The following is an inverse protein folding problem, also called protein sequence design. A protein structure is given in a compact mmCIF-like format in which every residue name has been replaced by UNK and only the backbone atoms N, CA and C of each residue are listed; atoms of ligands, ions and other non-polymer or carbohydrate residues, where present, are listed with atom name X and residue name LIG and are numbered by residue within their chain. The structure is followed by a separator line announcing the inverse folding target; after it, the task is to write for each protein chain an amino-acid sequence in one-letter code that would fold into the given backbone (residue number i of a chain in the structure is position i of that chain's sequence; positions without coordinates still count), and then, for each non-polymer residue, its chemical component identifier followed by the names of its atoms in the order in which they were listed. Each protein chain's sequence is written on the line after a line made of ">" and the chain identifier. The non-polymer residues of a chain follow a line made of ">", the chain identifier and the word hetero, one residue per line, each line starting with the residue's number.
data_IF_658991465466
#
_entry.id   IF_658991465466
#
_cell.length_a   1.000
_cell.length_b   1.000
_cell.length_c   1.000
_cell.angle_alpha   90.00
_cell.angle_beta   90.00
_cell.angle_gamma   90.00
#
_symmetry.space_group_name_H-M   'P 1'
#
loop_
_entity.id
_entity.type
_entity.pdbx_description
1 polymer ?
#
# COMPACT_ATOMS: atom_id res chain seq x y z
N UNK A 1 11.03 -11.01 -0.83
CA UNK A 1 9.58 -10.68 0.06
C UNK A 1 10.01 -9.46 -0.60
N UNK A 2 8.84 -8.95 -1.46
CA UNK A 2 8.81 -7.80 -1.97
C UNK A 2 9.16 -6.62 -1.11
N UNK A 3 9.03 -6.01 0.19
CA UNK A 3 9.33 -5.06 0.69
C UNK A 3 10.53 -5.18 1.12
N UNK A 4 11.21 -6.16 1.58
CA UNK A 4 12.20 -6.13 2.01
C UNK A 4 13.51 -6.19 0.51
N UNK A 5 12.93 -6.47 -0.81
CA UNK A 5 14.07 -5.98 -1.62
C UNK A 5 14.03 -4.64 -1.88
N UNK A 6 12.49 -3.99 -2.19
CA UNK A 6 12.39 -2.48 -2.51
C UNK A 6 13.63 -1.73 -1.59
N UNK A 7 13.24 -2.14 -0.18
CA UNK A 7 13.98 -1.66 1.18
C UNK A 7 15.34 -1.38 0.81
N UNK A 8 16.05 -2.56 0.62
CA UNK A 8 17.29 -3.00 0.10
C UNK A 8 17.75 -2.34 -1.46
N UNK A 9 16.86 -1.85 -2.23
CA UNK A 9 17.03 -1.26 -3.04
C UNK A 9 17.02 0.18 -2.84
N UNK A 10 16.23 0.83 -1.97
CA UNK A 10 16.64 2.07 -1.24
C UNK A 10 17.68 2.39 -0.85
N UNK A 11 18.14 1.62 -0.18
CA UNK A 11 19.40 1.46 0.63
C UNK A 11 20.47 2.07 -0.28
N UNK A 12 20.40 0.84 -1.02
CA UNK A 12 21.97 0.80 -2.45
C UNK A 12 21.74 2.25 -3.20
N UNK A 13 20.52 2.68 -3.79
CA UNK A 13 20.57 3.35 -4.61
C UNK A 13 21.09 4.97 -3.76
N UNK A 14 20.43 5.05 -2.35
CA UNK A 14 21.34 6.52 -1.88
C UNK A 14 22.76 6.17 -1.25
N UNK A 15 23.01 4.80 -1.16
CA UNK A 15 24.56 4.27 -1.00
C UNK A 15 25.33 5.27 0.59
N UNK A 16 24.71 5.35 1.18
CA UNK A 16 24.67 5.73 2.51
C UNK A 16 25.22 4.84 3.33
N UNK A 17 26.85 4.92 3.82
CA UNK A 17 27.55 3.89 4.66
C UNK A 17 26.95 3.74 5.94
N UNK A 18 26.27 4.59 6.79
CA UNK A 18 25.62 4.29 7.78
C UNK A 18 24.36 3.37 7.36
N UNK A 19 23.37 3.52 6.56
CA UNK A 19 22.57 2.56 5.93
C UNK A 19 22.81 1.58 6.00
N UNK A 20 24.08 1.52 4.77
CA UNK A 20 24.40 0.12 4.26
C UNK A 20 24.76 -0.54 5.92
N UNK A 21 25.59 -0.29 6.31
CA UNK A 21 25.90 -0.90 8.22
C UNK A 21 24.23 -1.75 7.99
N UNK A 22 23.39 -0.96 8.57
CA UNK A 22 22.14 -1.41 9.01
C UNK A 22 21.47 -2.22 7.67
N UNK A 23 21.53 -2.42 6.53
CA UNK A 23 20.62 -2.59 5.72
C UNK A 23 19.74 -3.72 6.23
N UNK A 24 20.47 -5.09 6.63
CA UNK A 24 19.81 -6.21 7.18
C UNK A 24 18.32 -5.87 7.84
N UNK A 25 18.87 -4.87 9.08
CA UNK A 25 17.86 -4.55 9.91
C UNK A 25 17.02 -3.81 9.36
N UNK A 26 16.57 -2.65 8.42
CA UNK A 26 15.87 -2.40 7.28
C UNK A 26 15.09 -3.15 6.97
N UNK A 27 15.58 -3.95 6.03
CA UNK A 27 14.72 -5.00 5.39
C UNK A 27 14.34 -6.14 6.31
N UNK A 28 14.67 -6.80 7.63
CA UNK A 28 13.88 -6.89 8.58
C UNK A 28 12.73 -6.17 9.31
N UNK A 29 12.87 -5.30 9.36
CA UNK A 29 12.06 -4.40 10.08
C UNK A 29 10.88 -4.44 9.20
N UNK A 30 11.19 -4.21 7.38
CA UNK A 30 10.10 -4.11 6.35
C UNK A 30 9.03 -5.34 6.61
N UNK A 31 9.87 -6.54 7.16
CA UNK A 31 9.03 -8.13 6.82
C UNK A 31 8.62 -7.69 8.01
N UNK A 32 8.95 -7.66 8.88
CA UNK A 32 8.08 -7.46 10.32
C UNK A 32 6.99 -6.93 10.61
N UNK A 33 7.08 -6.41 9.89
CA UNK A 33 5.58 -5.25 9.94
C UNK A 33 4.27 -5.95 8.88
N UNK A 34 4.57 -6.87 8.66
CA UNK A 34 3.60 -7.76 7.94
C UNK A 34 3.05 -8.71 9.06
N UNK A 35 3.66 -8.68 10.06
CA UNK A 35 3.39 -9.63 11.04
C UNK A 35 1.91 -9.33 11.84
N UNK A 36 1.23 -10.18 12.58
CA UNK A 36 0.01 -9.49 13.05
C UNK A 36 0.54 -8.95 14.92
N UNK A 37 0.15 -8.23 15.19
CA UNK A 37 -0.97 -7.02 15.05
C UNK A 37 -0.61 -5.92 13.75
N UNK A 38 0.60 -5.86 13.57
CA UNK A 38 0.91 -4.65 12.63
C UNK A 38 0.26 -4.86 11.48
N UNK A 39 -0.26 -5.30 10.88
CA UNK A 39 -0.94 -5.31 9.73
C UNK A 39 -2.12 -4.66 9.61
N UNK A 40 -3.06 -3.91 10.99
CA UNK A 40 -4.13 -3.66 10.99
C UNK A 40 -4.08 -2.14 10.35
N UNK A 41 -3.30 -1.98 10.94
CA UNK A 41 -3.00 -0.36 9.94
C UNK A 41 -2.30 0.03 8.30
N UNK A 42 -2.16 -1.24 7.71
CA UNK A 42 -1.82 -0.85 6.39
C UNK A 42 -2.17 -0.53 5.10
N UNK A 43 -3.66 -0.17 5.43
CA UNK A 43 -4.45 0.27 4.66
C UNK A 43 -4.44 2.11 5.06
N UNK A 44 -4.64 2.82 3.86
CA UNK A 44 -5.03 4.58 3.94
C UNK A 44 -5.51 4.65 2.86
N UNK A 45 -7.25 4.78 2.91
CA UNK A 45 -7.92 6.02 1.79
C UNK A 45 -7.81 7.08 1.73
N UNK A 46 -6.78 7.96 1.07
CA UNK A 46 -6.99 9.12 1.09
C UNK A 46 -8.14 9.88 0.89
N UNK A 47 -9.14 9.57 0.30
CA UNK A 47 -10.09 10.71 -0.06
C UNK A 47 -11.80 10.34 1.34
N UNK A 48 -11.29 9.17 2.33
CA UNK A 48 -12.32 9.46 3.38
C UNK A 48 -11.57 9.30 4.73
N UNK A 49 -10.40 8.94 4.72
CA UNK A 49 -9.43 8.64 5.58
C UNK A 49 -9.57 7.19 6.41
N UNK A 50 -10.29 6.08 5.45
CA UNK A 50 -10.12 4.60 5.98
C UNK A 50 -9.06 4.14 6.11
N UNK A 51 -8.56 3.16 7.67
CA UNK A 51 -7.71 1.71 7.42
C UNK A 51 -8.58 0.89 7.17
N UNK A 52 -8.12 -0.78 6.57
CA UNK A 52 -8.53 -1.85 6.45
C UNK A 52 -10.38 -2.25 7.25
N UNK A 53 -10.65 -2.71 7.21
CA UNK A 53 -11.86 -3.26 8.07
C UNK A 53 -11.48 -5.14 8.61
N UNK A 54 -10.88 -4.37 9.39
CA UNK A 54 -10.25 -5.81 10.19
C UNK A 54 -11.06 -5.52 11.73
N UNK A 55 -10.84 -6.95 12.13
CA UNK A 55 -11.72 -6.92 13.80
C UNK A 55 -9.83 -6.83 14.41
N UNK A 56 -9.56 -5.60 14.47
CA UNK A 56 -8.24 -5.32 14.51
C UNK A 56 -7.74 -4.59 16.25
N UNK A 57 -9.52 -4.01 16.90
CA UNK A 57 -9.67 -2.84 17.69
C UNK A 57 -8.88 -3.31 18.98
N UNK A 58 -7.49 -2.38 19.40
CA UNK A 58 -6.87 -1.96 20.54
C UNK A 58 -5.84 -2.81 20.85
N UNK A 59 -5.45 -3.34 19.88
CA UNK A 59 -4.32 -3.97 19.42
C UNK A 59 -3.09 -3.24 19.42
N UNK A 60 -2.69 -3.62 20.54
CA UNK A 60 -1.11 -2.66 20.75
C UNK A 60 -0.05 -3.75 20.34
N UNK A 61 0.49 -2.87 19.01
CA UNK A 61 1.84 -3.61 18.81
C UNK A 61 2.68 -4.10 19.74
N UNK A 62 3.95 -4.74 19.54
CA UNK A 62 4.97 -4.87 20.38
C UNK A 62 5.63 -3.41 20.65
N UNK A 63 5.30 -2.44 19.79
CA UNK A 63 6.02 -1.16 19.87
C UNK A 63 5.14 -0.43 20.71
N UNK A 64 3.71 -0.68 21.27
CA UNK A 64 2.43 0.06 21.30
C UNK A 64 1.94 1.16 20.38
N UNK A 65 2.04 0.78 19.16
CA UNK A 65 1.33 1.93 17.95
C UNK A 65 -0.38 1.50 18.48
N UNK A 66 -0.89 2.10 18.51
CA UNK A 66 -2.33 2.05 18.33
C UNK A 66 -2.99 3.19 17.14
N UNK A 67 -3.14 2.65 15.90
CA UNK A 67 -3.76 3.58 14.87
C UNK A 67 -5.10 2.69 14.14
N UNK A 68 -5.51 3.70 13.67
CA UNK A 68 -6.91 3.06 12.95
C UNK A 68 -6.24 2.79 11.00
N UNK A 69 -4.99 3.49 10.22
CA UNK A 69 -5.29 3.60 9.10
C UNK A 69 -3.03 3.74 9.20
N UNK A 70 -2.55 3.85 8.15
CA UNK A 70 -1.24 3.66 7.89
C UNK A 70 -1.10 5.59 7.94
N UNK A 71 -1.70 6.12 7.64
CA UNK A 71 -2.07 7.72 8.07
C UNK A 71 -1.40 8.40 9.51
N UNK A 72 -1.95 7.17 10.00
CA UNK A 72 -1.95 7.60 11.92
C UNK A 72 -1.11 6.92 12.10
N UNK A 73 -0.74 6.07 11.91
CA UNK A 73 0.60 4.72 12.71
C UNK A 73 1.50 5.61 12.34
N UNK A 74 2.02 6.33 10.63
CA UNK A 74 3.35 6.77 10.72
C UNK A 74 3.98 7.94 11.55
N UNK A 75 3.08 9.00 12.25
CA UNK A 75 4.49 9.98 12.83
C UNK A 75 4.37 9.11 14.36
N UNK A 76 3.63 8.30 14.71
CA UNK A 76 3.86 7.30 15.85
C UNK A 76 4.94 6.66 15.96
N UNK A 77 5.03 5.75 14.57
CA UNK A 77 6.55 4.94 14.63
C UNK A 77 7.41 5.84 13.99
N UNK A 78 7.28 6.69 13.08
CA UNK A 78 8.46 7.80 13.12
C UNK A 78 8.95 8.61 14.60
N UNK A 79 8.52 8.98 14.89
CA UNK A 79 8.60 9.55 16.52
C UNK A 79 9.49 8.58 17.57
N UNK A 80 8.85 7.12 17.38
CA UNK A 80 9.75 6.24 17.95
C UNK A 80 11.42 6.06 17.49
N UNK A 81 11.00 5.93 15.95
CA UNK A 81 12.07 5.31 15.63
C UNK A 81 13.13 6.86 15.50
N UNK A 82 13.24 7.98 15.38
CA UNK A 82 14.25 8.82 15.89
C UNK A 82 14.20 8.81 17.26
N UNK A 83 13.63 8.37 18.32
CA UNK A 83 13.29 8.52 19.45
C UNK A 83 15.38 6.95 19.94
N UNK A 84 14.89 6.31 19.03
CA UNK A 84 16.00 5.29 19.18
C UNK A 84 16.99 5.37 18.85
N UNK A 85 17.65 5.80 17.83
CA UNK A 85 18.39 6.95 17.02
C UNK A 85 18.72 7.40 17.94
N UNK A 86 18.54 8.62 18.25
CA UNK A 86 18.87 9.63 19.59
C UNK A 86 19.83 9.07 20.60
N UNK A 87 18.98 7.68 21.10
CA UNK A 87 19.52 6.52 22.27
C UNK A 87 20.78 6.09 21.70
N UNK A 88 21.08 5.73 20.67
CA UNK A 88 22.17 5.44 20.47
C UNK A 88 21.84 3.98 20.32
N UNK A 89 20.21 3.65 20.19
CA UNK A 89 19.86 1.99 20.04
C UNK A 89 19.41 1.71 18.57
N UNK A 90 20.48 1.79 17.98
CA UNK A 90 20.73 1.63 16.03
C UNK A 90 20.27 0.36 15.81
N UNK A 91 20.27 -0.77 16.48
CA UNK A 91 20.26 -2.01 15.78
C UNK A 91 19.03 -3.08 16.27
N UNK A 92 18.96 -4.66 16.27
CA UNK A 92 17.98 -5.34 16.88
C UNK A 92 16.27 -4.88 16.52
N UNK A 93 15.07 -5.57 16.72
CA UNK A 93 13.87 -6.02 17.21
C UNK A 93 12.75 -4.26 17.70
N UNK A 94 14.03 -3.55 18.27
CA UNK A 94 13.58 -2.39 18.44
C UNK A 94 14.49 -0.90 18.28
N UNK A 95 15.46 -1.11 17.66
CA UNK A 95 16.37 -0.47 17.13
C UNK A 95 16.03 0.50 16.07
N UNK A 96 16.82 1.61 15.60
CA UNK A 96 16.03 2.65 14.98
C UNK A 96 16.04 1.79 13.47
N UNK A 97 16.27 1.01 13.10
CA UNK A 97 17.08 0.84 11.99
C UNK A 97 15.87 0.00 11.23
N UNK A 98 15.44 -1.19 12.62
CA UNK A 98 14.71 -1.83 12.50
C UNK A 98 12.99 -1.32 12.23
N UNK A 99 13.15 -0.35 13.03
CA UNK A 99 12.10 0.75 13.01
C UNK A 99 11.93 1.75 12.10
N UNK A 100 13.17 1.77 11.10
CA UNK A 100 13.03 2.42 9.65
C UNK A 100 12.42 1.77 8.72
N UNK A 101 12.55 0.17 9.15
CA UNK A 101 12.48 -0.53 8.24
C UNK A 101 10.75 -0.67 8.30
N UNK A 102 10.22 -0.32 9.23
CA UNK A 102 8.34 -0.59 8.96
C UNK A 102 8.13 0.74 8.86
N UNK A 103 8.97 1.82 9.02
CA UNK A 103 8.48 3.12 8.40
C UNK A 103 8.30 2.68 6.97
N UNK A 104 9.51 2.26 6.35
CA UNK A 104 9.63 2.47 4.35
C UNK A 104 8.39 1.45 4.44
N UNK A 105 8.01 0.41 5.19
CA UNK A 105 6.76 -0.52 4.94
C UNK A 105 5.70 0.27 4.26
N UNK A 106 5.29 0.85 5.58
CA UNK A 106 3.72 1.52 5.46
C UNK A 106 3.72 2.58 4.34
N UNK A 107 5.09 2.77 3.57
CA UNK A 107 5.72 3.63 2.33
C UNK A 107 5.12 3.10 1.53
N UNK A 108 5.66 1.75 1.32
CA UNK A 108 5.40 1.02 0.16
C UNK A 108 3.92 0.73 0.00
N UNK A 109 3.28 0.11 1.40
CA UNK A 109 2.12 -0.44 1.22
C UNK A 109 1.26 0.48 0.21
N UNK A 110 1.30 2.39 0.74
CA UNK A 110 0.94 3.16 -0.33
C UNK A 110 0.95 3.52 -1.50
N UNK A 111 1.69 1.90 -2.50
CA UNK A 111 2.31 2.13 -3.92
C UNK A 111 1.67 0.91 -3.80
N UNK A 112 0.68 0.24 -3.57
CA UNK A 112 -0.33 -1.17 -3.65
C UNK A 112 -2.07 -0.23 -3.38
N UNK A 113 -2.43 -0.63 -4.89
CA UNK A 113 -4.18 -0.21 -5.42
C UNK A 113 -4.42 -0.39 -3.88
N UNK A 114 -4.89 -2.03 -3.97
CA UNK A 114 -5.71 -2.18 -2.73
C UNK A 114 -5.66 -1.56 -1.10
N UNK A 115 -4.20 -1.61 -0.49
CA UNK A 115 -3.91 -0.76 0.65
C UNK A 115 -4.61 1.20 0.49
N UNK A 116 -4.21 1.51 -0.80
CA UNK A 116 -4.76 2.88 -0.96
C UNK A 116 -5.98 2.87 -0.98
N UNK A 117 -7.00 1.66 -1.37
CA UNK A 117 -8.41 1.58 -1.71
C UNK A 117 -9.20 1.38 -0.38
N UNK A 118 -8.58 0.94 0.60
CA UNK A 118 -8.89 0.09 2.08
C UNK A 118 -9.50 -1.31 1.62
N UNK A 119 -9.29 -1.62 0.83
CA UNK A 119 -9.51 -3.07 0.25
C UNK A 119 -9.18 -4.21 1.20
N UNK A 120 -9.82 -5.16 2.01
CA UNK A 120 -8.97 -5.45 3.04
C UNK A 120 -8.77 -7.19 2.65
N UNK A 121 -7.69 -7.47 2.82
CA UNK A 121 -7.44 -8.86 2.16
C UNK A 121 -5.76 -9.60 3.32
N UNK A 122 -6.27 -10.57 3.53
CA UNK A 122 -4.84 -10.97 4.57
C UNK A 122 -4.30 -11.60 4.08
N UNK A 123 -4.76 -12.51 3.07
CA UNK A 123 -3.66 -13.60 2.04
C UNK A 123 -3.21 -13.26 1.43
N UNK A 124 -3.43 -11.85 0.85
CA UNK A 124 -2.31 -11.33 -0.26
C UNK A 124 -3.63 -10.79 -1.42
N UNK A 125 -2.91 -10.14 -2.72
CA UNK A 125 -3.71 -9.85 -3.53
C UNK A 125 -3.21 -10.11 -4.85
N UNK A 126 -3.69 -9.92 -5.77
CA UNK A 126 -3.57 -10.19 -7.53
C UNK A 126 -1.67 -9.29 -7.78
N UNK A 127 -2.22 -8.38 -7.51
CA UNK A 127 -1.20 -6.98 -7.57
C UNK A 127 0.19 -7.41 -6.67
N UNK A 128 0.26 -7.74 -5.29
CA UNK A 128 0.78 -8.34 -4.70
C UNK A 128 1.86 -9.34 -5.52
N UNK A 129 0.93 -10.69 -5.62
CA UNK A 129 1.05 -11.79 -6.26
C UNK A 129 2.08 -11.97 -7.49
N UNK A 130 1.51 -10.71 -8.59
CA UNK A 130 2.02 -10.33 -9.86
C UNK A 130 3.63 -9.46 -9.74
N UNK A 131 3.68 -8.68 -8.28
CA UNK A 131 5.00 -8.00 -7.89
C UNK A 131 6.04 -8.90 -7.29
N UNK A 132 5.68 -9.58 -6.55
CA UNK A 132 6.29 -10.85 -6.17
C UNK A 132 7.04 -11.66 -7.42
N UNK A 133 6.51 -11.65 -8.68
CA UNK A 133 7.16 -12.61 -9.44
C UNK A 133 7.75 -11.36 -10.94
N UNK A 134 7.94 -10.15 -10.72
CA UNK A 134 8.24 -9.24 -11.36
C UNK A 134 8.61 -7.89 -11.16
N UNK A 135 9.42 -8.47 -9.52
CA UNK A 135 10.32 -7.52 -9.27
C UNK A 135 11.59 -6.15 -9.83
N UNK A 136 12.27 -7.29 -10.47
CA UNK A 136 13.38 -7.06 -11.09
C UNK A 136 13.42 -5.96 -12.39
N UNK A 137 12.28 -6.26 -13.12
CA UNK A 137 12.09 -5.23 -13.93
C UNK A 137 11.72 -3.60 -13.58
N UNK A 138 11.27 -4.14 -12.25
CA UNK A 138 10.82 -2.15 -11.59
C UNK A 138 12.29 -1.53 -11.07
N UNK A 139 13.17 -2.13 -11.07
CA UNK A 139 14.50 -1.40 -10.70
C UNK A 139 15.40 -0.08 -11.47
N UNK A 140 14.21 -0.36 -13.02
CA UNK A 140 14.72 0.84 -13.88
C UNK A 140 14.11 2.23 -13.76
N UNK A 141 12.93 1.77 -13.49
CA UNK A 141 12.25 3.18 -13.17
C UNK A 141 12.87 4.00 -12.26
N UNK A 142 12.55 5.30 -13.40
CA UNK A 142 13.19 6.95 -12.20
C UNK A 142 11.87 6.64 -11.26
N UNK A 143 12.74 6.96 -9.77
CA UNK A 143 11.72 7.22 -8.90
C UNK A 143 10.99 8.66 -8.93
N UNK A 144 9.34 8.54 -8.74
CA UNK A 144 8.95 9.93 -8.35
C UNK A 144 8.72 10.32 -6.80
N UNK A 145 9.29 11.34 -6.35
CA UNK A 145 9.22 11.87 -5.00
C UNK A 145 8.19 12.46 -4.78
N UNK A 146 7.34 12.01 -3.69
CA UNK A 146 5.97 13.50 -3.81
C UNK A 146 7.10 14.52 -2.39
N UNK A 147 6.57 15.91 -2.97
CA UNK A 147 6.77 17.07 -2.26
C UNK A 147 6.29 17.31 -1.06
N UNK A 148 6.38 15.83 -0.02
CA UNK A 148 5.96 15.72 1.61
C UNK A 148 6.59 16.41 1.99
N UNK A 149 6.26 17.64 3.40
CA UNK A 149 7.20 17.94 4.37
C UNK A 149 7.12 16.96 5.71
N UNK A 150 6.83 15.54 5.71
CA UNK A 150 6.65 15.44 6.61
C UNK A 150 6.50 14.26 6.37
N UNK A 151 6.74 12.49 6.90
CA UNK A 151 6.34 11.15 6.93
C UNK A 151 4.99 10.53 6.70
N UNK A 152 4.12 11.31 7.28
CA UNK A 152 3.07 11.41 7.25
C UNK A 152 2.40 12.57 6.41
N UNK A 153 2.86 13.23 5.85
CA UNK A 153 2.50 13.71 4.12
C UNK A 153 2.96 12.60 3.28
N UNK A 154 4.00 12.25 3.25
CA UNK A 154 4.56 11.64 2.54
C UNK A 154 3.50 10.23 2.38
N UNK A 155 3.24 9.53 3.23
CA UNK A 155 2.00 8.25 2.81
C UNK A 155 0.71 8.90 2.66
N UNK A 156 0.04 10.15 2.91
CA UNK A 156 -1.01 10.77 2.21
C UNK A 156 -0.60 11.04 0.71
N UNK A 157 0.24 11.76 -0.06
CA UNK A 157 0.94 11.99 -0.91
C UNK A 157 0.92 10.92 -1.92
N UNK A 158 1.78 9.94 -1.33
CA UNK A 158 1.57 8.86 -2.02
C UNK A 158 0.53 7.68 -2.33
N UNK A 159 -0.36 7.56 -1.20
CA UNK A 159 -1.58 7.11 -1.21
C UNK A 159 -2.60 8.30 -2.50
N UNK A 160 -2.31 9.16 -2.51
CA UNK A 160 -3.19 9.92 -3.42
C UNK A 160 -2.68 9.82 -5.22
N UNK A 161 -1.29 9.82 -4.90
CA UNK A 161 -0.70 9.55 -6.85
C UNK A 161 -1.46 8.17 -6.80
N UNK A 162 -1.52 6.91 -6.13
CA UNK A 162 -1.35 5.80 -6.58
C UNK A 162 -3.02 5.73 -6.52
N UNK A 163 -4.23 6.07 -5.93
CA UNK A 163 -5.49 6.25 -5.75
C UNK A 163 -6.17 6.63 -7.08
N UNK A 164 -5.21 7.71 -6.79
CA UNK A 164 -5.78 8.66 -8.45
C UNK A 164 -5.29 7.83 -9.88
N UNK A 165 -4.32 7.22 -9.66
CA UNK A 165 -3.81 6.44 -10.84
C UNK A 165 -4.31 5.13 -11.47
N UNK A 166 -4.85 4.62 -9.83
CA UNK A 166 -5.89 3.26 -10.30
C UNK A 166 -7.55 3.39 -10.38
N UNK A 167 -7.94 4.90 -10.55
CA UNK A 167 -9.04 4.89 -10.46
C UNK A 167 -9.17 5.66 -12.18
N UNK A 168 -9.64 4.93 -13.42
CA UNK A 168 -10.55 6.03 -14.26
C UNK A 168 -11.82 5.95 -14.11
N UNK A 169 -11.98 7.03 -14.74
CA UNK A 169 -13.53 7.44 -15.24
C UNK A 169 -13.76 6.84 -16.60
N UNK A 170 -14.93 5.58 -16.39
CA UNK A 170 -14.82 4.69 -18.13
C UNK A 170 -16.06 4.50 -18.23
N UNK A 171 -16.80 4.09 -19.75
CA UNK A 171 -17.67 3.47 -19.85
C UNK A 171 -17.09 1.77 -19.95
N UNK A 172 -17.26 1.11 -18.92
CA UNK A 172 -17.35 -0.36 -18.90
C UNK A 172 -17.94 -0.70 -20.47
N UNK A 173 -17.06 -1.48 -21.24
CA UNK A 173 -17.27 -2.15 -22.60
C UNK A 173 -17.51 -4.24 -21.84
N UNK A 174 -18.66 -4.25 -22.14
CA UNK A 174 -18.58 -6.05 -21.77
C UNK A 174 -18.34 -6.76 -23.25
N UNK A 175 -17.04 -7.39 -23.15
CA UNK A 175 -16.34 -7.73 -24.02
C UNK A 175 -15.56 -8.86 -23.20
N UNK A 176 -16.38 -10.34 -23.94
CA UNK A 176 -15.68 -11.65 -23.43
C UNK A 176 -14.92 -12.44 -24.78
N UNK A 177 -13.51 -12.77 -24.21
CA UNK A 177 -12.77 -12.38 -23.09
C UNK A 177 -12.02 -10.95 -22.95
N UNK A 178 -11.71 -11.05 -21.72
CA UNK A 178 -10.01 -10.14 -22.04
C UNK A 178 -9.01 -9.89 -22.51
N UNK A 179 -8.79 -9.11 -23.45
CA UNK A 179 -7.88 -9.15 -24.38
C UNK A 179 -6.54 -9.46 -23.74
N UNK A 180 -5.79 -10.00 -24.16
CA UNK A 180 -4.37 -10.95 -23.69
C UNK A 180 -3.69 -9.45 -23.46
N UNK A 181 -3.61 -8.90 -22.74
CA UNK A 181 -3.07 -7.57 -21.96
C UNK A 181 -1.58 -7.32 -20.75
N UNK A 182 -1.17 -6.66 -20.64
CA UNK A 182 -0.45 -6.65 -19.52
C UNK A 182 -1.03 -6.41 -18.30
N UNK A 183 -2.58 -5.92 -18.48
CA UNK A 183 -3.40 -5.30 -17.34
C UNK A 183 -4.09 -6.93 -16.63
N UNK A 184 -4.16 -8.05 -18.10
CA UNK A 184 -4.97 -9.40 -17.60
C UNK A 184 -3.64 -10.09 -17.30
N UNK A 185 -2.52 -9.67 -16.79
CA UNK A 185 -1.16 -10.41 -16.40
C UNK A 185 -1.20 -10.00 -15.25
N UNK A 186 -1.56 -8.71 -14.36
CA UNK A 186 -1.28 -8.23 -13.25
C UNK A 186 -2.63 -8.31 -12.25
N UNK A 187 -4.01 -8.66 -12.95
CA UNK A 187 -4.97 -8.87 -12.04
C UNK A 187 -5.67 -10.36 -12.88
N UNK A 188 -5.24 -11.37 -12.99
CA UNK A 188 -6.18 -12.76 -13.61
C UNK A 188 -7.66 -12.93 -13.28
N UNK A 189 -7.55 -12.30 -11.73
CA UNK A 189 -9.00 -12.75 -11.64
C UNK A 189 -9.82 -11.69 -11.67
N UNK A 190 -9.59 -10.56 -12.65
CA UNK A 190 -10.59 -9.61 -13.05
C UNK A 190 -11.81 -10.74 -13.87
N UNK A 191 -13.04 -9.82 -13.65
CA UNK A 191 -14.16 -10.76 -13.31
C UNK A 191 -15.77 -9.91 -13.49
N UNK A 192 -16.44 -10.11 -14.34
CA UNK A 192 -17.83 -8.94 -14.54
C UNK A 192 -18.93 -8.98 -13.65
N UNK A 193 -19.30 -8.80 -12.85
CA UNK A 193 -20.37 -8.94 -12.25
C UNK A 193 -21.74 -8.52 -12.32
N UNK A 194 -22.63 -9.30 -13.30
CA UNK A 194 -23.97 -8.90 -13.28
C UNK A 194 -24.74 -7.86 -12.37
N UNK A 195 -25.22 -6.85 -11.96
CA UNK A 195 -25.55 -6.98 -11.13
C UNK A 195 -27.13 -7.08 -10.70
N UNK A 196 -27.90 -7.66 -12.10
CA UNK A 196 -28.80 -8.25 -12.72
C UNK A 196 -30.22 -7.16 -12.74
N UNK A 197 -31.10 -7.44 -12.53
CA UNK A 197 -32.80 -5.98 -12.64
C UNK A 197 -33.03 -4.94 -11.32
N UNK A 198 -31.70 -5.20 -10.63
CA UNK A 198 -31.89 -4.02 -9.33
C UNK A 198 -30.27 -3.66 -8.98
N UNK A 199 -29.71 -4.64 -9.77
CA UNK A 199 -27.87 -4.01 -9.24
C UNK A 199 -27.41 -3.34 -10.18
N UNK A 200 -26.42 -2.61 -10.04
CA UNK A 200 -24.91 -1.79 -10.85
C UNK A 200 -24.04 -3.14 -11.44
N UNK A 201 -23.91 -2.87 -12.29
CA UNK A 201 -22.73 -3.96 -13.46
C UNK A 201 -21.79 -3.71 -12.63
N UNK A 202 -20.37 -4.45 -12.52
CA UNK A 202 -19.14 -3.92 -11.91
C UNK A 202 -18.33 -5.35 -12.03
N UNK A 203 -16.80 -4.65 -12.54
CA UNK A 203 -15.55 -5.63 -12.35
C UNK A 203 -15.12 -5.77 -11.08
N UNK A 204 -14.77 -6.88 -11.01
CA UNK A 204 -13.93 -7.32 -9.60
C UNK A 204 -13.07 -7.93 -10.31
N UNK A 205 -12.44 -7.49 -9.00
CA UNK A 205 -10.58 -8.17 -8.90
C UNK A 205 -10.81 -8.81 -7.59
N UNK A 206 -10.21 -10.14 -8.06
CA UNK A 206 -10.03 -10.91 -6.10
C UNK A 206 -9.31 -10.20 -5.79
N UNK A 207 -10.23 -9.82 -4.48
CA UNK A 207 -8.94 -8.83 -3.55
C UNK A 207 -8.10 -7.73 -4.03
N UNK A 208 -8.68 -7.23 -4.53
CA UNK A 208 -8.66 -5.55 -4.79
C UNK A 208 -9.70 -4.37 -4.42
N UNK A 209 -11.13 -5.26 -3.95
CA UNK A 209 -12.12 -4.54 -3.80
C UNK A 209 -12.96 -3.52 -4.51
N UNK A 210 -14.16 -3.22 -3.77
CA UNK A 210 -14.59 -2.00 -4.72
C UNK A 210 -14.64 -0.81 -4.45
N UNK A 211 -14.41 0.07 -5.61
CA UNK A 211 -14.22 1.33 -5.20
C UNK A 211 -15.08 2.10 -4.90
N UNK A 212 -15.09 2.83 -3.61
CA UNK A 212 -16.55 3.95 -3.40
C UNK A 212 -16.79 4.62 -4.41
N UNK A 213 -18.05 5.33 -3.56
CA UNK A 213 -18.82 6.24 -4.71
C UNK A 213 -18.63 7.81 -4.11
N UNK A 214 -17.75 7.57 -3.55
CA UNK A 214 -17.54 8.39 -2.01
C UNK A 214 -16.15 9.83 -2.85
N UNK A 215 -15.55 9.12 -3.65
CA UNK A 215 -14.60 9.77 -4.67
C UNK A 215 -14.74 10.23 -5.44
N UNK A 216 -16.02 10.50 -6.21
CA UNK A 216 -16.81 10.99 -7.55
C UNK A 216 -17.14 12.87 -7.55
N UNK A 217 -16.64 13.58 -7.86
CA UNK A 217 -17.24 14.85 -8.49
C UNK A 217 -18.57 14.16 -9.41
N UNK A 218 -19.52 14.27 -8.70
CA UNK A 218 -21.03 13.75 -9.25
C UNK A 218 -21.05 14.24 -11.06
N UNK A 219 -20.62 13.72 -11.54
CA UNK A 219 -21.19 14.12 -13.56
C UNK A 219 -22.42 13.56 -13.43
N UNK A 220 -23.46 14.27 -13.66
CA UNK A 220 -25.08 14.03 -13.51
C UNK A 220 -25.56 13.05 -14.67
N UNK A 221 -24.86 11.65 -14.61
CA UNK A 221 -25.04 10.58 -15.76
C UNK A 221 -24.59 9.31 -14.94
N UNK A 222 -25.42 8.33 -14.52
CA UNK A 222 -25.16 7.64 -13.63
C UNK A 222 -24.06 6.23 -14.34
N UNK A 223 -22.92 6.42 -14.41
CA UNK A 223 -22.46 5.23 -14.55
C UNK A 223 -21.29 5.07 -13.62
N UNK A 224 -21.67 3.80 -13.06
CA UNK A 224 -20.63 3.50 -12.03
C UNK A 224 -19.41 3.05 -12.94
N UNK A 225 -18.54 3.02 -11.93
CA UNK A 225 -16.79 3.17 -12.90
C UNK A 225 -16.10 2.49 -11.72
N UNK A 226 -15.16 1.32 -12.58
CA UNK A 226 -14.25 0.95 -12.06
C UNK A 226 -13.03 0.19 -13.44
N UNK A 227 -12.18 0.88 -13.92
CA UNK A 227 -11.03 0.26 -14.23
C UNK A 227 -9.46 0.34 -13.38
N UNK A 228 -9.07 -0.65 -12.79
CA UNK A 228 -7.53 -0.23 -12.23
C UNK A 228 -6.68 -0.45 -13.95
N UNK A 229 -5.09 -0.02 -13.68
CA UNK A 229 -4.60 -0.36 -15.19
C UNK A 229 -3.73 -1.37 -15.23
#
# INVERSE_FOLDING_TARGET
>A
EVHRDISYNAVDILDIRLLNRFRSEIGQGSIDEDTFPQYCYHAYNPHNGRGFDLPCPGVIDWANIIADNSFDAMPILWGQTIAAFDAGNLGGNGGAFHMLGRCIHLIQDMTSPAHTHSDTHIDGDDFEAWGGGNFLPLLDIKPVFPAAASPQSFVHDAAVIVYNTTTWPGRIHESNPQPNTLFKRMFPTLTFHDGGFLGDDYWVIDNIGEFDEDGFLKIATGENKIISR
#
